data_IF_414936318125
#
_entry.id   IF_414936318125
#
_cell.length_a   1.000
_cell.length_b   1.000
_cell.length_c   1.000
_cell.angle_alpha   90.00
_cell.angle_beta   90.00
_cell.angle_gamma   90.00
#
_symmetry.space_group_name_H-M   'P 1'
#
loop_
_entity.id
_entity.type
_entity.pdbx_description
1 polymer ?
#
# COMPACT_ATOMS: atom_id res chain seq x y z
N UNK A 1 -11.65 8.11 -27.55
CA UNK A 1 -11.05 7.74 -26.67
C UNK A 1 -12.49 6.77 -25.24
N UNK A 2 -12.84 5.72 -25.82
CA UNK A 2 -13.98 5.17 -24.87
C UNK A 2 -13.20 4.76 -23.90
N UNK A 3 -14.52 5.11 -22.93
CA UNK A 3 -14.02 5.10 -21.69
C UNK A 3 -15.11 3.84 -21.26
N UNK A 4 -14.45 2.70 -21.33
CA UNK A 4 -14.90 1.66 -20.88
C UNK A 4 -15.49 1.95 -19.83
N UNK A 5 -16.96 1.82 -19.33
CA UNK A 5 -17.35 1.58 -17.59
C UNK A 5 -17.63 0.13 -17.81
N UNK A 6 -16.91 -0.01 -16.58
CA UNK A 6 -17.57 -1.28 -15.98
C UNK A 6 -18.89 -1.46 -15.69
N UNK A 7 -19.51 -2.69 -15.61
CA UNK A 7 -21.21 -3.05 -15.94
C UNK A 7 -21.33 -2.50 -14.40
N UNK A 8 -22.43 -2.61 -14.04
CA UNK A 8 -23.28 -2.35 -12.82
C UNK A 8 -23.51 -3.87 -12.27
N UNK A 9 -22.68 -3.76 -11.14
CA UNK A 9 -23.15 -4.97 -10.08
C UNK A 9 -24.42 -5.24 -9.51
N UNK A 10 -25.09 -6.13 -9.76
CA UNK A 10 -26.37 -5.94 -9.12
C UNK A 10 -26.35 -6.69 -7.85
N UNK A 11 -26.87 -5.58 -6.68
CA UNK A 11 -26.83 -5.86 -5.31
C UNK A 11 -28.44 -5.84 -4.80
N UNK A 12 -28.33 -6.90 -4.17
CA UNK A 12 -30.25 -7.02 -3.65
C UNK A 12 -29.62 -6.37 -2.03
N UNK A 13 -30.46 -5.17 -1.90
CA UNK A 13 -30.70 -4.42 -1.02
C UNK A 13 -31.96 -4.09 0.29
N UNK A 14 -31.93 -4.28 1.38
CA UNK A 14 -32.92 -3.99 2.25
C UNK A 14 -33.69 -2.46 1.95
N UNK A 15 -35.07 -1.94 1.75
CA UNK A 15 -35.39 -0.90 1.52
C UNK A 15 -34.52 0.39 2.72
N UNK A 16 -35.16 -0.06 4.15
CA UNK A 16 -34.56 0.94 4.68
C UNK A 16 -32.59 1.22 4.70
N UNK A 17 -32.35 0.02 5.19
CA UNK A 17 -30.89 0.57 4.66
C UNK A 17 -30.39 0.68 2.90
N UNK A 18 -30.94 1.06 1.83
CA UNK A 18 -30.89 2.06 0.36
C UNK A 18 -31.28 3.08 1.57
N UNK A 19 -32.37 3.39 1.26
CA UNK A 19 -32.69 4.74 2.30
C UNK A 19 -31.52 5.43 3.03
N UNK A 20 -30.78 4.93 4.04
CA UNK A 20 -29.98 5.39 5.12
C UNK A 20 -28.33 5.46 4.16
N UNK A 21 -28.44 4.43 3.13
CA UNK A 21 -27.39 4.40 2.43
C UNK A 21 -27.71 5.93 1.12
N UNK A 22 -28.69 6.14 1.30
CA UNK A 22 -28.82 7.82 0.39
C UNK A 22 -28.79 8.53 0.94
N UNK A 23 -29.19 9.03 2.31
CA UNK A 23 -29.33 9.52 2.36
C UNK A 23 -27.68 10.00 3.52
N UNK A 24 -27.21 9.22 3.89
CA UNK A 24 -25.41 9.49 4.15
C UNK A 24 -24.77 9.83 2.67
N UNK A 25 -25.11 9.36 1.44
CA UNK A 25 -24.33 9.91 0.40
C UNK A 25 -24.61 11.15 0.08
N UNK A 26 -25.95 11.45 0.17
CA UNK A 26 -26.65 13.37 0.02
C UNK A 26 -25.49 14.09 1.13
N UNK A 27 -25.33 13.51 2.06
CA UNK A 27 -24.95 14.25 3.10
C UNK A 27 -23.26 14.35 2.81
N UNK A 28 -22.91 13.76 2.36
CA UNK A 28 -21.26 13.57 1.98
C UNK A 28 -21.18 14.23 0.34
N UNK A 29 -21.99 14.79 -0.06
CA UNK A 29 -22.07 15.02 -1.95
C UNK A 29 -21.33 14.25 -2.84
N UNK A 30 -21.86 13.02 -2.25
CA UNK A 30 -21.20 11.68 -3.27
C UNK A 30 -22.68 10.77 -3.48
N UNK A 31 -22.24 10.39 -5.32
CA UNK A 31 -23.37 9.02 -5.60
C UNK A 31 -23.32 8.02 -4.87
N UNK A 32 -24.68 7.54 -4.80
CA UNK A 32 -24.78 5.85 -3.93
C UNK A 32 -23.80 5.28 -4.26
N UNK A 33 -23.54 4.88 -5.35
CA UNK A 33 -22.37 4.04 -5.70
C UNK A 33 -21.09 3.98 -4.70
N UNK A 34 -20.94 6.08 -4.46
CA UNK A 34 -19.16 6.18 -4.32
C UNK A 34 -19.38 5.96 -2.77
N UNK A 35 -20.71 6.14 -2.24
CA UNK A 35 -20.80 5.90 -0.68
C UNK A 35 -20.93 4.24 -0.69
N UNK A 36 -21.25 3.34 -0.79
CA UNK A 36 -21.14 2.05 -0.73
C UNK A 36 -19.96 1.55 -0.91
N UNK A 37 -18.42 1.91 -2.12
CA UNK A 37 -17.30 1.65 -2.01
C UNK A 37 -16.61 1.87 -1.21
N UNK A 38 -16.85 3.84 -0.73
CA UNK A 38 -16.28 4.59 0.88
C UNK A 38 -16.49 3.75 1.58
N UNK A 39 -17.62 3.17 1.83
CA UNK A 39 -17.98 2.37 3.46
C UNK A 39 -17.12 0.79 3.35
N UNK A 40 -17.47 -0.14 2.26
CA UNK A 40 -16.64 -1.16 1.97
C UNK A 40 -15.66 -1.14 2.18
N UNK A 41 -14.47 -0.04 0.97
CA UNK A 41 -13.01 0.17 1.74
C UNK A 41 -12.70 0.43 3.41
N UNK A 42 -13.12 1.38 3.59
CA UNK A 42 -13.00 1.65 5.37
C UNK A 42 -13.52 0.43 6.10
N UNK A 43 -14.25 -0.68 5.97
CA UNK A 43 -14.12 -1.99 6.37
C UNK A 43 -12.91 -2.77 6.38
N UNK A 44 -12.27 -2.87 4.92
CA UNK A 44 -10.87 -3.47 4.98
C UNK A 44 -9.32 -3.16 5.53
N UNK A 45 -10.03 -1.41 5.65
CA UNK A 45 -8.36 -0.76 5.98
C UNK A 45 -7.92 -1.08 7.18
N UNK A 46 -9.12 -1.80 8.22
CA UNK A 46 -8.47 -1.76 9.57
C UNK A 46 -8.26 -3.33 10.12
N UNK A 47 -8.38 -3.89 8.78
CA UNK A 47 -7.77 -5.68 9.00
C UNK A 47 -6.44 -6.07 8.51
N UNK A 48 -5.78 -5.20 8.25
CA UNK A 48 -3.97 -4.97 7.91
C UNK A 48 -3.57 -5.26 9.27
N UNK A 49 -4.22 -6.53 10.34
CA UNK A 49 -3.13 -6.80 11.43
C UNK A 49 -2.09 -7.10 10.23
N UNK A 50 -1.04 -6.85 11.77
CA UNK A 50 0.41 -6.95 11.73
C UNK A 50 1.03 -8.51 10.98
N UNK A 51 1.31 -8.75 9.83
CA UNK A 51 2.06 -9.96 9.17
C UNK A 51 2.94 -9.88 10.03
N UNK A 52 3.32 -10.90 11.09
CA UNK A 52 5.08 -11.07 11.03
C UNK A 52 5.73 -11.79 9.69
N UNK A 53 6.56 -10.77 9.98
CA UNK A 53 7.14 -10.69 8.44
C UNK A 53 8.11 -12.20 8.74
N UNK A 54 7.54 -12.48 7.50
CA UNK A 54 8.11 -14.64 7.51
C UNK A 54 9.21 -14.61 6.28
N UNK A 55 10.33 -13.67 6.65
CA UNK A 55 11.31 -13.90 6.46
C UNK A 55 12.35 -12.91 7.58
N UNK A 56 13.10 -13.88 8.15
CA UNK A 56 14.05 -13.42 8.26
C UNK A 56 15.47 -13.30 7.45
N UNK A 57 16.20 -12.04 7.46
CA UNK A 57 16.96 -11.84 6.26
C UNK A 57 18.09 -12.86 6.45
N UNK A 58 18.08 -13.60 5.60
CA UNK A 58 19.03 -15.40 5.43
C UNK A 58 20.43 -14.42 5.75
N UNK A 59 21.53 -15.34 6.68
CA UNK A 59 22.55 -15.09 6.87
C UNK A 59 23.56 -15.09 5.93
N UNK A 60 23.36 -14.87 4.62
CA UNK A 60 24.14 -15.19 3.52
C UNK A 60 24.87 -13.74 2.76
N UNK A 61 24.00 -12.42 3.58
CA UNK A 61 24.63 -10.95 3.16
C UNK A 61 25.66 -10.58 4.16
N UNK A 62 27.07 -11.70 4.60
CA UNK A 62 28.14 -11.48 5.53
C UNK A 62 29.41 -11.83 4.43
N UNK A 63 29.58 -11.44 3.52
CA UNK A 63 30.94 -11.97 2.48
C UNK A 63 31.04 -10.40 1.44
N UNK A 64 32.30 -9.98 1.14
CA UNK A 64 32.53 -8.67 0.01
C UNK A 64 31.98 -7.39 1.25
N UNK A 65 32.73 -6.86 2.02
CA UNK A 65 33.04 -5.57 2.13
C UNK A 65 34.17 -5.12 2.92
N UNK A 66 35.53 -6.14 3.05
CA UNK A 66 36.77 -6.44 3.64
C UNK A 66 38.24 -5.63 2.61
N UNK A 67 37.88 -5.34 1.44
CA UNK A 67 38.96 -5.38 0.69
C UNK A 67 39.46 -3.86 0.13
N UNK A 68 39.10 -3.14 0.22
CA UNK A 68 39.04 -1.55 -0.45
C UNK A 68 39.33 -0.56 0.95
N UNK A 69 40.23 -1.11 1.69
CA UNK A 69 41.05 -0.53 3.05
C UNK A 69 42.43 -0.30 3.03
N UNK A 70 43.24 -1.01 2.11
CA UNK A 70 44.83 -1.28 2.12
C UNK A 70 45.38 -0.76 0.74
N UNK A 71 45.01 0.17 0.22
CA UNK A 71 45.69 0.37 -1.22
C UNK A 71 45.92 1.84 -1.41
N UNK A 72 45.84 2.71 -0.55
CA UNK A 72 46.20 4.43 -0.62
C UNK A 72 46.36 4.57 0.78
N UNK A 73 47.83 4.15 0.77
CA UNK A 73 49.01 4.37 2.35
C UNK A 73 50.09 3.74 1.95
N UNK A 74 50.93 4.25 0.31
CA UNK A 74 52.23 4.05 -0.18
C UNK A 74 52.86 5.23 -0.96
N UNK A 75 52.34 6.32 -0.42
CA UNK A 75 53.33 7.45 -1.57
C UNK A 75 53.94 8.95 -0.75
N UNK A 76 54.69 8.48 0.35
CA UNK A 76 55.51 9.53 0.67
C UNK A 76 57.10 8.97 0.53
N UNK A 77 57.63 9.58 -0.69
CA UNK A 77 59.25 9.37 -0.18
C UNK A 77 59.75 11.04 0.15
N UNK A 78 60.14 11.02 1.40
CA UNK A 78 60.83 11.90 2.14
C UNK A 78 62.04 12.50 1.59
N UNK A 79 62.63 13.63 1.39
CA UNK A 79 63.53 14.11 1.27
C UNK A 79 65.63 13.91 0.75
N UNK A 80 66.05 14.10 -0.06
CA UNK A 80 67.74 13.98 0.63
C UNK A 80 67.58 15.78 -0.38
#
# INVERSE_FOLDING_TARGET
MATEQTPPTPVRLPDDLKKDLKAAAEANDRSLNGEIVNRLRSTFKGKRSRQPSANPPSPDTLEERSDERQRTAKFVPDVK
#
